data_IF_221335162706
#
_entry.id   IF_221335162706
#
_cell.length_a   1.000
_cell.length_b   1.000
_cell.length_c   1.000
_cell.angle_alpha   90.00
_cell.angle_beta   90.00
_cell.angle_gamma   90.00
#
_symmetry.space_group_name_H-M   'P 1'
#
loop_
_entity.id
_entity.type
_entity.pdbx_description
1 polymer ?
#
# COMPACT_ATOMS: atom_id res chain seq x y z
N UNK A 1 -19.36 8.46 15.88
CA UNK A 1 -19.49 7.20 15.34
C UNK A 1 -17.86 6.69 15.33
N UNK A 2 -17.86 5.81 15.10
CA UNK A 2 -16.48 4.69 14.95
C UNK A 2 -16.05 5.52 13.20
N UNK A 3 -14.42 5.78 13.40
CA UNK A 3 -13.32 5.94 12.29
C UNK A 3 -13.55 4.53 11.36
N UNK A 4 -13.71 4.20 10.36
CA UNK A 4 -13.48 3.25 9.36
C UNK A 4 -12.53 3.10 8.82
N UNK A 5 -11.66 2.32 9.54
CA UNK A 5 -10.24 2.35 8.75
C UNK A 5 -9.81 1.20 7.72
N UNK A 6 -9.72 1.28 6.17
CA UNK A 6 -9.53 0.25 5.58
C UNK A 6 -7.90 0.26 5.61
N UNK A 7 -6.70 -1.41 5.95
CA UNK A 7 -5.59 -1.79 5.67
C UNK A 7 -5.48 -2.74 4.70
N UNK A 8 -4.96 -1.84 3.74
CA UNK A 8 -4.73 -2.47 2.38
C UNK A 8 -2.86 -3.37 2.97
N UNK A 9 -2.63 -4.55 2.51
CA UNK A 9 -1.38 -5.59 2.80
C UNK A 9 -1.10 -5.54 4.46
N UNK A 10 -2.40 -5.67 5.23
CA UNK A 10 -2.73 -6.06 6.90
C UNK A 10 -1.34 -6.99 7.28
N UNK A 11 -1.23 -7.98 6.46
CA UNK A 11 -0.36 -9.12 7.01
C UNK A 11 1.38 -8.87 6.89
N UNK A 12 1.32 -8.02 6.03
CA UNK A 12 2.76 -7.30 5.69
C UNK A 12 3.18 -6.52 7.00
N UNK A 13 4.76 -6.28 7.12
CA UNK A 13 5.37 -5.67 8.29
C UNK A 13 5.53 -4.44 8.83
N UNK A 14 5.12 -3.72 7.70
CA UNK A 14 4.24 -2.17 8.02
C UNK A 14 2.90 -2.56 8.20
N UNK A 15 1.69 -3.31 7.77
CA UNK A 15 0.42 -4.06 7.88
C UNK A 15 -0.12 -3.83 9.19
N UNK A 16 0.73 -4.97 9.84
CA UNK A 16 0.90 -5.95 10.95
C UNK A 16 1.04 -5.16 12.07
N UNK A 17 1.86 -3.97 12.22
CA UNK A 17 2.09 -3.18 13.32
C UNK A 17 1.68 -1.88 13.24
N UNK A 18 0.51 -1.31 11.94
CA UNK A 18 -0.17 -0.52 12.75
C UNK A 18 -1.82 -0.90 12.45
N UNK A 19 -1.84 -2.21 12.13
CA UNK A 19 -3.34 -2.74 12.89
C UNK A 19 -3.28 -3.21 14.15
N UNK A 20 -1.87 -3.49 14.94
CA UNK A 20 -1.84 -4.24 16.38
C UNK A 20 -2.00 -2.23 16.88
N UNK A 21 -1.08 -1.28 16.16
CA UNK A 21 -1.34 -0.01 17.18
C UNK A 21 -2.62 0.53 16.80
N UNK A 22 -3.45 0.81 15.64
CA UNK A 22 -4.81 1.60 15.49
C UNK A 22 -5.55 0.80 16.40
N UNK A 23 -5.49 -0.51 16.49
CA UNK A 23 -6.75 -1.44 16.79
C UNK A 23 -6.95 -1.28 18.37
N UNK A 24 -5.90 -0.60 19.16
CA UNK A 24 -6.13 -0.39 20.87
C UNK A 24 -7.21 1.15 20.75
N UNK A 25 -7.05 1.81 19.71
CA UNK A 25 -8.02 2.92 19.67
C UNK A 25 -9.83 2.22 19.48
N UNK A 26 -10.53 2.28 20.79
CA UNK A 26 -11.71 1.83 20.46
C UNK A 26 -12.81 2.67 19.34
N UNK A 27 -12.19 3.70 19.30
CA UNK A 27 -13.13 4.77 18.18
C UNK A 27 -12.21 4.57 16.84
N UNK A 28 -11.88 3.24 16.49
CA UNK A 28 -11.23 2.76 15.30
C UNK A 28 -12.08 1.73 14.69
N UNK A 29 -12.67 1.38 13.47
CA UNK A 29 -13.11 0.17 13.41
C UNK A 29 -11.95 -0.34 12.43
N UNK A 30 -11.51 -1.27 11.92
CA UNK A 30 -10.40 -1.66 11.02
C UNK A 30 -10.91 -2.54 10.35
N UNK A 31 -10.64 -2.53 9.23
CA UNK A 31 -10.86 -3.90 8.04
C UNK A 31 -9.60 -3.55 7.21
N UNK A 32 -9.10 -4.98 7.57
CA UNK A 32 -8.05 -5.07 6.95
C UNK A 32 -7.97 -6.51 5.54
N UNK A 33 -7.41 -6.18 5.05
CA UNK A 33 -6.92 -7.24 3.88
C UNK A 33 -5.64 -7.82 4.20
N UNK A 34 -6.09 -9.30 3.45
CA UNK A 34 -4.83 -10.32 3.14
C UNK A 34 -5.28 -11.11 1.87
N UNK A 35 -3.75 -11.50 1.66
CA UNK A 35 -4.12 -12.26 0.21
C UNK A 35 -4.16 -13.97 0.56
N UNK A 36 -2.47 -14.27 0.53
CA UNK A 36 -2.51 -15.60 0.80
C UNK A 36 -1.68 -15.73 2.56
N UNK A 37 -1.61 -14.82 3.29
CA UNK A 37 -0.06 -14.84 4.76
C UNK A 37 -1.80 -15.30 5.89
N UNK A 38 -1.04 -16.11 6.34
CA UNK A 38 -2.17 -16.47 7.86
C UNK A 38 -2.11 -15.10 8.44
N UNK A 39 -3.22 -14.77 9.43
CA UNK A 39 -3.94 -13.40 9.84
C UNK A 39 -3.83 -13.60 11.60
N UNK A 40 -3.84 -12.82 12.40
CA UNK A 40 -3.42 -12.51 13.47
C UNK A 40 -5.14 -12.35 14.10
N UNK A 41 -5.81 -13.06 15.14
CA UNK A 41 -6.93 -12.40 15.73
C UNK A 41 -6.64 -11.15 16.63
N UNK A 42 -6.91 -10.15 16.52
CA UNK A 42 -7.25 -9.14 17.11
C UNK A 42 -8.19 -8.69 16.56
N UNK A 43 -9.17 -7.76 18.65
CA UNK A 43 -10.17 -7.24 18.83
C UNK A 43 -10.68 -5.68 17.72
N UNK A 44 -11.66 -5.43 17.40
CA UNK A 44 -11.50 -4.29 16.65
C UNK A 44 -11.37 -4.67 15.47
N UNK A 45 -10.79 -5.64 14.68
CA UNK A 45 -10.78 -5.54 13.12
C UNK A 45 -11.50 -6.72 12.23
N UNK A 46 -11.58 -6.57 11.27
CA UNK A 46 -12.51 -7.25 10.38
C UNK A 46 -11.34 -7.68 9.17
N UNK A 47 -11.26 -8.99 9.25
CA UNK A 47 -10.08 -9.51 8.10
C UNK A 47 -11.21 -9.69 7.02
N UNK A 48 -10.68 -9.16 5.92
CA UNK A 48 -10.74 -9.45 4.65
C UNK A 48 -10.18 -9.81 3.13
N UNK A 49 -10.35 -11.51 3.01
CA UNK A 49 -9.48 -12.16 2.37
C UNK A 49 -9.95 -11.30 0.53
N UNK A 50 -8.43 -11.50 -0.07
CA UNK A 50 -8.92 -10.96 -1.54
C UNK A 50 -7.28 -10.28 -2.32
N UNK A 51 -7.86 -10.26 -3.74
CA UNK A 51 -6.51 -9.85 -4.19
C UNK A 51 -6.47 -8.22 -4.39
N UNK A 52 -5.91 -7.29 -4.05
CA UNK A 52 -6.35 -6.23 -4.74
C UNK A 52 -6.06 -5.66 -6.16
N UNK A 53 -5.33 -6.47 -6.66
CA UNK A 53 -5.37 -6.51 -8.63
C UNK A 53 -6.79 -6.92 -9.76
N UNK A 54 -7.32 -7.18 -8.22
CA UNK A 54 -9.10 -7.56 -8.93
C UNK A 54 -9.65 -5.60 -8.26
N UNK A 55 -10.72 -5.76 -9.25
CA UNK A 55 -11.16 -4.19 -9.80
C UNK A 55 -12.78 -4.37 -8.62
N UNK A 56 -13.86 -5.42 -8.75
CA UNK A 56 -14.50 -5.36 -8.17
C UNK A 56 -13.81 -5.48 -6.41
N UNK A 57 -13.01 -6.42 -6.25
CA UNK A 57 -12.45 -6.54 -5.11
C UNK A 57 -12.35 -5.14 -3.97
N UNK A 58 -11.86 -4.20 -4.84
CA UNK A 58 -11.15 -3.23 -4.79
C UNK A 58 -12.26 -1.90 -4.35
N UNK A 59 -13.44 -2.40 -5.36
CA UNK A 59 -14.34 -0.97 -5.27
C UNK A 59 -15.54 -1.61 -4.05
N UNK A 60 -15.65 -2.91 -3.61
CA UNK A 60 -15.87 -3.52 -2.82
C UNK A 60 -15.53 -2.83 -1.48
N UNK A 61 -14.41 -3.20 -1.19
CA UNK A 61 -13.53 -3.18 0.31
C UNK A 61 -13.00 -1.20 0.52
N UNK A 62 -13.53 -0.38 -0.42
CA UNK A 62 -13.60 1.39 0.23
C UNK A 62 -15.04 1.22 0.20
N UNK A 63 -15.59 0.72 0.05
CA UNK A 63 -17.21 1.19 0.02
C UNK A 63 -17.41 1.46 1.58
N UNK A 64 -18.25 2.76 2.30
CA UNK A 64 -17.96 3.20 3.31
C UNK A 64 -16.73 3.29 3.85
N UNK A 65 -15.37 3.58 3.35
CA UNK A 65 -14.14 3.73 4.08
C UNK A 65 -14.30 5.12 3.95
N UNK A 66 -13.73 5.74 5.70
CA UNK A 66 -13.24 7.46 5.89
C UNK A 66 -11.78 6.95 5.79
N UNK A 67 -10.85 6.19 5.55
CA UNK A 67 -9.42 6.60 5.49
C UNK A 67 -9.04 5.11 4.81
N UNK A 68 -8.33 5.16 3.77
CA UNK A 68 -7.39 4.54 2.88
C UNK A 68 -5.48 3.83 3.22
N UNK A 69 -5.79 3.57 4.09
CA UNK A 69 -3.72 3.34 4.26
C UNK A 69 -3.46 1.94 3.09
N UNK A 70 -3.17 2.64 2.53
CA UNK A 70 -2.17 1.26 1.43
C UNK A 70 -0.70 1.06 1.82
N UNK A 71 -0.56 -0.38 2.00
CA UNK A 71 0.19 -0.58 2.86
C UNK A 71 0.97 -2.00 2.08
N UNK A 72 -0.19 -2.71 1.02
CA UNK A 72 0.46 -3.60 0.43
C UNK A 72 1.38 -3.29 -0.82
N UNK A 73 2.36 -4.51 -1.04
CA UNK A 73 2.79 -4.30 -2.20
C UNK A 73 3.19 -5.77 -2.64
N UNK A 74 3.41 -6.23 -4.07
CA UNK A 74 4.21 -7.29 -4.71
C UNK A 74 5.35 -6.89 -4.61
N UNK A 75 6.16 -7.09 -3.44
CA UNK A 75 7.59 -7.25 -2.86
C UNK A 75 8.17 -8.58 -3.18
N UNK A 76 9.36 -9.16 -3.94
CA UNK A 76 10.00 -10.29 -4.22
C UNK A 76 11.69 -9.55 -3.46
N UNK A 77 12.37 -10.59 -3.72
CA UNK A 77 14.10 -10.42 -3.52
C UNK A 77 14.65 -9.38 -3.91
N UNK A 78 15.67 -8.97 -3.71
CA UNK A 78 16.97 -8.13 -4.66
C UNK A 78 16.92 -9.10 -5.97
N UNK A 79 16.96 -10.27 -6.18
CA UNK A 79 17.36 -10.82 -7.08
C UNK A 79 16.05 -10.98 -8.41
N UNK A 80 14.59 -10.42 -8.12
CA UNK A 80 13.37 -10.28 -8.78
C UNK A 80 13.39 -8.79 -9.31
N UNK A 81 14.02 -7.86 -8.49
CA UNK A 81 14.39 -6.54 -8.71
C UNK A 81 14.85 -6.48 -9.73
N UNK A 82 16.19 -6.98 -10.03
CA UNK A 82 16.84 -7.08 -11.29
C UNK A 82 16.37 -8.01 -12.55
N UNK A 83 15.94 -9.11 -11.80
CA UNK A 83 15.67 -10.41 -13.32
C UNK A 83 14.33 -10.05 -13.81
N UNK A 84 13.45 -9.69 -12.90
CA UNK A 84 12.42 -9.55 -13.09
C UNK A 84 11.62 -8.59 -12.95
N UNK A 85 12.01 -7.11 -13.30
CA UNK A 85 11.70 -5.69 -12.79
C UNK A 85 10.03 -5.57 -12.95
N UNK A 86 9.74 -6.54 -14.07
CA UNK A 86 8.18 -6.39 -14.44
C UNK A 86 6.94 -6.80 -13.09
N UNK A 87 7.12 -7.57 -12.70
CA UNK A 87 6.75 -8.36 -11.26
C UNK A 87 6.45 -7.11 -10.41
N UNK A 88 7.44 -6.09 -10.65
CA UNK A 88 7.19 -5.05 -9.60
C UNK A 88 6.39 -3.88 -9.75
N UNK A 89 6.34 -3.74 -11.04
CA UNK A 89 5.54 -2.37 -11.87
C UNK A 89 3.82 -3.22 -11.95
N UNK A 90 4.06 -4.26 -13.01
CA UNK A 90 2.43 -4.41 -13.07
C UNK A 90 1.66 -5.12 -11.78
N UNK A 91 1.94 -5.70 -11.28
CA UNK A 91 1.34 -6.02 -10.08
C UNK A 91 1.06 -4.87 -9.48
N UNK A 92 2.33 -3.75 -9.02
CA UNK A 92 1.92 -2.92 -8.31
C UNK A 92 1.27 -1.82 -9.12
N UNK A 93 0.99 -1.58 -10.15
CA UNK A 93 0.86 -0.84 -10.63
C UNK A 93 -1.00 -0.77 -10.67
N UNK A 94 -1.22 -1.86 -11.08
CA UNK A 94 -2.60 -2.19 -11.22
C UNK A 94 -3.32 -2.05 -9.89
N UNK A 95 -2.62 -2.87 -9.06
CA UNK A 95 -3.35 -2.49 -7.70
C UNK A 95 -4.09 -1.31 -7.27
N UNK A 96 -3.06 -0.30 -7.64
CA UNK A 96 -2.45 0.85 -6.83
C UNK A 96 -3.26 1.40 -8.08
N UNK A 97 -3.97 1.62 -8.90
CA UNK A 97 -4.75 2.15 -9.70
C UNK A 97 -6.13 1.70 -9.56
N UNK A 98 -6.74 0.71 -9.32
CA UNK A 98 -7.62 0.06 -8.71
C UNK A 98 -8.02 0.96 -7.40
N UNK A 99 -7.10 0.64 -6.55
CA UNK A 99 -7.70 1.20 -5.08
C UNK A 99 -7.58 2.84 -4.93
N UNK A 100 -6.97 3.44 -5.81
CA UNK A 100 -7.05 4.87 -5.77
C UNK A 100 -8.50 5.08 -6.26
N UNK A 101 -8.29 4.94 -8.06
CA UNK A 101 -10.07 4.86 -8.52
C UNK A 101 -11.28 4.34 -7.76
N UNK A 102 -11.30 3.49 -7.10
CA UNK A 102 -12.20 2.66 -6.06
C UNK A 102 -12.08 3.21 -5.03
N UNK A 103 -11.33 4.13 -4.42
CA UNK A 103 -11.09 5.29 -3.29
C UNK A 103 -11.98 6.49 -3.34
N UNK A 104 -11.62 6.96 -4.68
CA UNK A 104 -11.82 8.25 -5.25
C UNK A 104 -13.32 8.19 -5.61
N UNK A 105 -14.52 7.02 -6.31
CA UNK A 105 -15.53 6.99 -6.86
C UNK A 105 -16.24 6.84 -5.20
N UNK A 106 -15.48 5.94 -4.22
CA UNK A 106 -16.75 5.71 -2.69
C UNK A 106 -16.38 6.93 -1.69
N UNK A 107 -15.35 8.35 -2.57
CA UNK A 107 -15.34 9.46 -1.69
C UNK A 107 -14.67 9.20 0.07
N UNK A 108 -13.82 8.37 -0.26
CA UNK A 108 -12.62 7.65 0.60
C UNK A 108 -12.32 9.54 1.05
N UNK A 109 -12.20 9.83 1.96
CA UNK A 109 -11.70 11.20 2.89
C UNK A 109 -10.61 11.07 2.96
N UNK A 110 -9.79 10.21 3.28
CA UNK A 110 -8.16 10.52 3.29
C UNK A 110 -7.39 9.48 2.78
N UNK A 111 -6.40 9.10 1.62
CA UNK A 111 -5.80 7.73 1.53
C UNK A 111 -4.09 8.31 1.84
N UNK A 112 -3.51 7.21 2.64
CA UNK A 112 -2.13 7.28 2.94
C UNK A 112 -1.64 6.22 1.86
N UNK A 113 -0.93 6.44 1.70
CA UNK A 113 0.06 5.88 0.45
C UNK A 113 1.57 5.34 1.21
N UNK A 114 2.35 4.43 0.95
CA UNK A 114 3.59 4.69 1.08
C UNK A 114 4.84 4.42 0.30
N UNK A 115 5.36 5.17 -0.06
CA UNK A 115 6.67 5.38 -1.10
C UNK A 115 7.99 5.01 -0.62
N UNK A 116 9.02 4.97 -1.50
CA UNK A 116 10.04 4.25 -1.12
C UNK A 116 11.31 5.04 -1.51
N UNK A 117 12.58 4.66 -0.50
CA UNK A 117 13.84 5.55 -0.94
C UNK A 117 14.12 5.48 -1.89
N UNK A 118 13.89 3.90 -2.55
CA UNK A 118 14.60 3.77 -3.70
C UNK A 118 13.97 4.74 -4.79
N UNK A 119 13.01 5.64 -4.58
CA UNK A 119 12.69 6.86 -6.00
C UNK A 119 13.91 7.30 -6.27
N UNK A 120 14.77 7.72 -4.94
CA UNK A 120 16.00 8.91 -4.71
C UNK A 120 16.98 8.26 -5.36
N UNK A 121 17.89 9.47 -5.79
CA UNK A 121 19.35 8.90 -6.77
C UNK A 121 20.23 8.37 -5.23
N UNK A 122 21.27 7.54 -5.35
CA UNK A 122 22.33 7.70 -4.36
C UNK A 122 22.75 9.04 -3.94
N UNK A 123 22.74 9.39 -3.07
CA UNK A 123 23.88 10.98 -2.39
C UNK A 123 24.22 10.57 -1.19
N UNK A 124 25.67 11.07 -1.19
CA UNK A 124 26.33 10.91 0.47
C UNK A 124 25.51 11.87 1.40
N UNK A 125 24.88 12.95 0.95
CA UNK A 125 24.12 13.92 1.67
C UNK A 125 22.56 13.66 1.93
N UNK A 126 22.17 13.85 3.03
CA UNK A 126 20.64 13.67 3.33
C UNK A 126 19.82 14.25 1.88
N UNK A 127 18.73 13.89 1.47
CA UNK A 127 18.27 14.78 0.35
C UNK A 127 17.00 14.82 0.95
N UNK A 128 16.18 15.71 0.32
CA UNK A 128 15.04 16.46 1.03
C UNK A 128 13.85 16.26 -0.25
N UNK A 129 12.76 15.75 0.17
CA UNK A 129 11.38 15.46 -0.54
C UNK A 129 11.35 16.49 -1.74
N UNK A 130 11.38 17.62 -1.71
CA UNK A 130 11.46 18.80 -2.82
C UNK A 130 12.68 18.68 -3.71
N UNK A 131 13.55 17.96 -3.10
CA UNK A 131 14.73 17.94 -4.39
C UNK A 131 14.71 16.86 -5.08
N UNK A 132 13.79 15.72 -5.24
CA UNK A 132 13.20 14.56 -6.07
C UNK A 132 12.55 15.21 -7.43
N UNK A 133 13.42 14.21 -8.53
CA UNK A 133 13.24 14.77 -9.74
C UNK A 133 12.32 13.16 -10.02
N UNK A 134 11.26 13.58 -10.89
CA UNK A 134 10.82 11.56 -10.92
C UNK A 134 11.28 11.25 -12.24
N UNK A 135 11.90 11.96 -13.32
CA UNK A 135 12.71 11.78 -14.74
C UNK A 135 14.14 11.52 -14.73
N UNK A 136 14.72 11.56 -12.78
CA UNK A 136 16.29 12.12 -13.15
C UNK A 136 17.02 10.97 -12.20
N UNK A 137 16.32 10.91 -11.49
CA UNK A 137 16.50 11.03 -10.09
C UNK A 137 16.14 8.79 -9.71
N UNK A 138 14.93 8.30 -10.56
CA UNK A 138 14.83 6.98 -10.64
C UNK A 138 16.41 6.03 -10.99
N UNK A 139 16.69 5.27 -10.57
CA UNK A 139 18.11 4.55 -10.47
C UNK A 139 16.97 3.69 -12.09
N UNK A 140 18.03 2.77 -12.89
CA UNK A 140 17.56 1.89 -13.90
C UNK A 140 17.32 0.91 -13.39
N UNK A 141 18.10 -0.07 -12.22
CA UNK A 141 18.10 -1.27 -11.51
C UNK A 141 16.26 -1.36 -10.37
N UNK A 142 16.33 0.08 -9.73
CA UNK A 142 15.16 0.00 -9.65
C UNK A 142 13.70 0.63 -10.22
N UNK A 143 13.79 1.24 -11.69
CA UNK A 143 12.83 1.09 -12.14
C UNK A 143 11.55 1.06 -11.48
N UNK A 144 11.57 -0.18 -11.72
CA UNK A 144 10.15 -1.08 -11.70
C UNK A 144 9.38 -0.69 -10.07
N UNK A 145 10.56 -0.86 -9.10
CA UNK A 145 9.94 -0.47 -7.80
C UNK A 145 9.87 1.21 -7.63
N UNK A 146 10.61 2.40 -8.01
CA UNK A 146 10.77 3.50 -7.58
C UNK A 146 9.42 4.07 -9.13
N UNK A 147 8.81 3.68 -9.92
CA UNK A 147 8.00 4.43 -10.39
C UNK A 147 6.37 4.05 -10.00
N UNK A 148 6.09 2.40 -9.34
CA UNK A 148 4.87 2.62 -8.76
C UNK A 148 4.75 2.84 -7.84
N UNK A 149 5.92 4.03 -7.04
CA UNK A 149 5.54 4.58 -5.45
C UNK A 149 5.63 6.02 -5.90
N UNK A 150 5.90 6.81 -7.29
CA UNK A 150 5.79 8.05 -7.42
C UNK A 150 4.98 8.80 -7.07
#
# INVERSE_FOLDING_TARGET
MKKKILICGATGFIGRNLIEDLSKNKNNKIYATFNKRKKKNLKNVTWVKGDLRNDDFSKRITKNIDIVIQAAATSTGSKDVVLRPYLHVTDNAVMNAYLFRNSYLNKVKHVIFFSCTTMYKSSKKPVKENEFNSIKDIVPKYFGCGTTKV
#
